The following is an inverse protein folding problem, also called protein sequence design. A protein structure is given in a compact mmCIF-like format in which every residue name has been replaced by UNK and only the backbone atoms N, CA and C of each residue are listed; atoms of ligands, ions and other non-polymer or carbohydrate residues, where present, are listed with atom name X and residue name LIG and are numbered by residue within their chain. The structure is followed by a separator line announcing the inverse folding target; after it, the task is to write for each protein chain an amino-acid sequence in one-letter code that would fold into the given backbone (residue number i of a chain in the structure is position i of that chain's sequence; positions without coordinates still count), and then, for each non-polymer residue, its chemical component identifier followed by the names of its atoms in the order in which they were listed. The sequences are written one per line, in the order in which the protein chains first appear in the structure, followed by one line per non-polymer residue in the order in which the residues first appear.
data_IF_503446366059
#
_entry.id   IF_503446366059
#
_cell.length_a   1.000
_cell.length_b   1.000
_cell.length_c   1.000
_cell.angle_alpha   90.00
_cell.angle_beta   90.00
_cell.angle_gamma   90.00
#
_symmetry.space_group_name_H-M   'P 1'
#
loop_
_entity.id
_entity.type
_entity.pdbx_description
1 polymer ?
#
# COMPACT_ATOMS: atom_id res chain seq x y z
N UNK A 1 17.19 -13.97 -0.15
CA UNK A 1 16.93 -14.41 -1.53
C UNK A 1 17.24 -13.39 -2.42
N UNK A 2 18.17 -14.54 -3.10
CA UNK A 2 17.91 -13.61 -4.59
C UNK A 2 17.04 -13.69 -5.61
N UNK A 3 16.16 -12.51 -5.56
CA UNK A 3 15.12 -12.32 -6.04
C UNK A 3 15.34 -11.55 -7.54
N UNK A 4 15.02 -12.08 -8.87
CA UNK A 4 15.01 -11.61 -9.68
C UNK A 4 14.43 -10.00 -10.33
N UNK A 5 13.97 -9.56 -9.59
CA UNK A 5 13.11 -9.09 -9.20
C UNK A 5 12.87 -7.77 -7.69
N UNK A 6 12.98 -6.30 -8.09
CA UNK A 6 13.42 -5.52 -6.85
C UNK A 6 11.08 -5.70 -6.19
N UNK A 7 11.28 -6.44 -4.64
CA UNK A 7 9.57 -6.60 -4.88
C UNK A 7 9.40 -5.30 -3.54
N UNK A 8 8.08 -4.74 -4.15
CA UNK A 8 7.74 -3.62 -3.31
C UNK A 8 6.09 -4.10 -2.69
N UNK A 9 5.91 -4.31 -1.62
CA UNK A 9 4.96 -4.57 -0.76
C UNK A 9 4.31 -2.79 -0.54
N UNK A 10 2.77 -2.31 -0.86
CA UNK A 10 2.21 -1.25 -0.77
C UNK A 10 1.15 -1.69 0.29
N UNK A 11 0.65 -0.79 1.16
CA UNK A 11 -0.57 -0.45 1.61
C UNK A 11 -1.01 1.35 1.54
N UNK A 12 -2.39 1.58 1.41
CA UNK A 12 -2.71 2.67 1.68
C UNK A 12 -4.23 3.15 2.46
N UNK A 13 -3.90 4.22 3.48
CA UNK A 13 -5.12 4.31 4.11
C UNK A 13 -5.77 5.96 2.95
N UNK A 14 -6.98 5.76 2.97
CA UNK A 14 -7.82 6.36 2.14
C UNK A 14 -8.69 7.66 2.04
N UNK A 15 -8.96 8.50 2.12
CA UNK A 15 -10.28 9.11 2.49
C UNK A 15 -11.23 8.31 2.20
N UNK A 16 -11.69 8.06 1.34
CA UNK A 16 -12.94 6.82 0.90
C UNK A 16 -12.57 5.52 -0.33
N UNK A 17 -13.49 5.58 -1.04
CA UNK A 17 -12.96 4.31 -2.12
C UNK A 17 -12.94 4.47 -3.41
N UNK A 18 -12.79 5.65 -3.93
CA UNK A 18 -12.95 6.52 -5.11
C UNK A 18 -11.58 7.36 -5.44
N UNK A 19 -11.22 6.42 -6.12
CA UNK A 19 -9.53 7.31 -6.48
C UNK A 19 -9.20 8.67 -7.24
N UNK A 20 -10.59 8.25 -8.14
CA UNK A 20 -11.21 10.02 -8.71
C UNK A 20 -11.45 11.12 -7.86
N UNK A 21 -12.24 11.02 -6.57
CA UNK A 21 -12.52 11.33 -5.65
C UNK A 21 -12.03 11.82 -4.34
N UNK A 22 -11.60 10.80 -3.97
CA UNK A 22 -10.97 10.83 -2.44
C UNK A 22 -9.00 10.50 -3.08
N UNK A 23 -8.34 11.05 -1.63
CA UNK A 23 -7.21 10.99 -1.70
C UNK A 23 -5.88 9.50 -0.86
N UNK A 24 -5.17 9.55 -1.13
CA UNK A 24 -4.23 8.61 0.09
C UNK A 24 -3.96 9.76 1.16
N UNK A 25 -4.19 9.55 2.39
CA UNK A 25 -3.54 9.84 3.71
C UNK A 25 -2.36 9.27 4.26
N UNK A 26 -2.17 8.05 4.02
CA UNK A 26 -1.10 7.27 4.53
C UNK A 26 -0.89 6.25 3.81
N UNK A 27 0.48 6.17 3.24
CA UNK A 27 1.16 5.09 2.42
C UNK A 27 2.10 4.68 3.15
N UNK A 28 2.61 3.31 2.90
CA UNK A 28 3.52 2.36 3.37
C UNK A 28 3.83 1.88 2.22
N UNK A 29 5.16 1.26 1.96
CA UNK A 29 5.97 0.91 1.14
C UNK A 29 7.10 -0.11 1.86
N UNK A 30 7.01 -1.70 1.65
CA UNK A 30 8.29 -2.69 2.13
C UNK A 30 9.17 -2.35 1.28
N UNK A 31 10.44 -2.61 1.32
CA UNK A 31 11.76 -3.48 -0.12
C UNK A 31 11.32 -4.29 0.55
N UNK A 32 11.46 -5.80 0.11
CA UNK A 32 11.09 -7.11 0.33
C UNK A 32 12.90 -7.41 0.41
N UNK A 33 13.48 -6.86 -1.01
CA UNK A 33 14.72 -7.31 -1.17
C UNK A 33 15.84 -6.56 0.19
N UNK A 34 15.83 -5.26 0.24
CA UNK A 34 16.67 -4.83 1.06
C UNK A 34 16.24 -4.93 2.89
N UNK A 35 15.22 -5.39 2.98
CA UNK A 35 13.88 -5.45 4.28
C UNK A 35 13.97 -4.33 5.22
N UNK A 36 13.23 -3.23 4.73
CA UNK A 36 13.02 -2.18 4.56
C UNK A 36 11.72 -1.13 4.35
N UNK A 37 11.48 -0.30 5.42
CA UNK A 37 10.10 -0.24 5.71
C UNK A 37 10.02 1.40 5.40
N UNK A 38 9.01 2.09 4.97
CA UNK A 38 8.74 3.67 5.29
C UNK A 38 7.81 3.79 5.09
N UNK A 39 7.15 5.07 5.69
CA UNK A 39 5.93 5.11 5.96
C UNK A 39 5.56 6.53 6.02
N UNK A 40 4.44 7.40 4.51
CA UNK A 40 4.30 8.62 4.77
C UNK A 40 3.24 9.10 5.30
N UNK A 41 2.42 10.33 5.68
CA UNK A 41 1.35 10.43 6.00
C UNK A 41 1.06 11.48 5.41
N UNK A 42 -0.08 12.29 4.64
CA UNK A 42 -0.38 12.77 3.46
C UNK A 42 -1.40 14.12 3.79
N UNK A 43 -1.10 15.39 3.27
CA UNK A 43 -2.21 16.57 3.68
C UNK A 43 -3.57 16.18 2.73
N UNK A 44 -4.66 16.11 3.06
CA UNK A 44 -5.77 15.95 2.07
C UNK A 44 -6.25 17.36 1.70
N UNK A 45 -5.44 17.83 0.22
CA UNK A 45 -5.92 18.69 -0.20
C UNK A 45 -7.30 19.12 -0.83
N UNK A 46 -8.58 17.60 -0.95
CA UNK A 46 -9.98 18.15 -0.58
C UNK A 46 -10.66 17.64 1.13
N UNK A 47 -10.34 18.07 2.04
CA UNK A 47 -10.65 16.93 3.08
C UNK A 47 -12.09 16.91 3.29
N UNK A 48 -12.51 17.78 2.02
CA UNK A 48 -14.46 17.50 2.26
C UNK A 48 -14.92 16.56 1.16
N UNK A 49 -14.04 16.01 0.53
CA UNK A 49 -14.40 14.55 -0.05
C UNK A 49 -14.47 13.82 0.84
N UNK A 50 -13.72 13.58 2.23
CA UNK A 50 -13.34 12.48 2.90
C UNK A 50 -14.89 11.90 3.61
N UNK A 51 -14.57 10.51 3.68
CA UNK A 51 -15.66 9.79 4.11
C UNK A 51 -15.71 9.60 5.38
N UNK A 52 -16.48 10.00 6.09
CA UNK A 52 -16.25 9.94 7.94
C UNK A 52 -16.03 8.15 7.85
N UNK A 53 -16.65 7.35 7.42
CA UNK A 53 -16.39 5.99 7.82
C UNK A 53 -14.93 5.59 7.34
N UNK A 54 -14.24 5.95 6.63
CA UNK A 54 -12.91 5.55 6.08
C UNK A 54 -12.23 6.22 7.11
N UNK A 55 -12.50 7.61 7.42
CA UNK A 55 -11.66 8.19 8.59
C UNK A 55 -11.53 7.48 9.97
N UNK A 56 -13.33 6.90 10.45
CA UNK A 56 -13.05 6.12 11.71
C UNK A 56 -12.47 4.83 11.47
N UNK A 57 -12.35 3.98 10.25
CA UNK A 57 -11.98 2.72 10.11
C UNK A 57 -10.18 2.98 10.68
N UNK A 58 -9.42 3.84 9.51
CA UNK A 58 -8.29 3.81 9.30
C UNK A 58 -7.84 4.80 10.67
N UNK A 59 -8.66 5.54 11.35
CA UNK A 59 -8.32 6.47 12.66
C UNK A 59 -7.48 7.62 12.62
N UNK A 60 -7.87 7.96 11.52
CA UNK A 60 -7.50 9.60 11.06
C UNK A 60 -8.54 10.87 11.25
N UNK A 61 -8.08 11.38 11.86
CA UNK A 61 -8.76 12.76 12.13
C UNK A 61 -9.04 13.83 10.81
N UNK A 62 -10.53 13.78 10.87
CA UNK A 62 -10.00 15.18 9.17
C UNK A 62 -9.34 16.79 9.95
N UNK A 63 -9.40 16.91 10.91
CA UNK A 63 -8.85 18.36 11.91
C UNK A 63 -7.19 17.79 11.19
N UNK A 64 -6.34 17.04 11.50
CA UNK A 64 -5.49 16.61 11.28
C UNK A 64 -4.66 16.40 9.51
N UNK A 65 -5.58 15.47 8.79
CA UNK A 65 -5.11 15.56 7.75
C UNK A 65 -5.34 16.87 6.83
N UNK A 66 -6.28 17.86 7.44
CA UNK A 66 -6.71 19.38 6.50
C UNK A 66 -5.49 20.59 7.09
N UNK A 67 -4.57 19.86 7.90
CA UNK A 67 -3.71 21.07 8.51
C UNK A 67 -4.05 21.89 9.41
N UNK A 68 -5.59 21.52 10.54
CA UNK A 68 -6.11 22.59 11.22
C UNK A 68 -5.85 22.40 12.40
N UNK A 69 -4.88 21.56 12.65
CA UNK A 69 -4.30 21.52 14.05
C UNK A 69 -2.23 21.74 14.50
N UNK A 70 -1.92 21.45 14.92
CA UNK A 70 -0.18 21.39 14.74
C UNK A 70 0.38 20.11 14.75
N UNK A 71 -0.37 19.55 15.04
CA UNK A 71 0.12 17.68 14.88
C UNK A 71 0.16 17.42 13.44
N UNK A 72 -1.01 17.95 13.14
CA UNK A 72 -1.57 17.89 11.80
C UNK A 72 -0.62 18.64 10.77
N UNK A 73 -0.46 19.08 10.86
CA UNK A 73 0.79 19.98 10.30
C UNK A 73 2.14 19.36 10.17
N UNK A 74 2.66 18.94 11.62
CA UNK A 74 3.52 18.59 11.71
C UNK A 74 4.20 16.92 11.13
N UNK A 75 3.20 15.95 11.16
CA UNK A 75 2.98 14.94 10.61
C UNK A 75 2.16 14.57 9.12
N UNK A 76 1.28 15.23 8.34
CA UNK A 76 1.59 15.14 7.73
C UNK A 76 1.95 16.16 6.28
N UNK A 77 2.15 16.00 5.69
CA UNK A 77 3.60 16.59 4.55
C UNK A 77 2.56 16.89 2.93
N UNK A 78 2.38 17.79 2.74
CA UNK A 78 2.11 17.94 0.86
C UNK A 78 2.50 17.01 0.23
N UNK A 79 1.46 16.38 -0.26
CA UNK A 79 1.56 15.45 -1.33
C UNK A 79 2.68 15.40 -2.48
N UNK A 80 2.96 16.75 -3.18
CA UNK A 80 4.07 16.63 -3.94
C UNK A 80 5.60 16.25 -3.45
N UNK A 81 5.72 16.78 -1.97
CA UNK A 81 6.61 16.36 -1.17
C UNK A 81 7.07 15.13 -0.97
N UNK A 82 5.87 14.54 -0.26
CA UNK A 82 5.89 13.34 -0.70
C UNK A 82 6.19 12.09 -1.68
N UNK A 83 5.61 12.77 -2.60
CA UNK A 83 5.53 12.11 -4.10
C UNK A 83 7.97 11.60 -4.01
N UNK A 84 8.15 13.03 -4.56
CA UNK A 84 9.70 13.52 -4.39
C UNK A 84 10.24 12.30 -3.22
N UNK A 85 9.86 12.03 -2.15
CA UNK A 85 10.70 11.42 -0.95
C UNK A 85 10.48 10.20 -1.36
N UNK A 86 9.06 9.69 -1.50
CA UNK A 86 9.10 8.32 -2.53
C UNK A 86 10.03 7.83 -3.71
N UNK A 87 9.91 8.50 -4.66
CA UNK A 87 10.87 8.42 -5.36
C UNK A 87 12.54 8.47 -5.17
N UNK A 88 12.81 9.30 -4.48
CA UNK A 88 14.44 9.10 -3.73
C UNK A 88 14.91 8.11 -2.97
N UNK A 89 13.54 7.99 -2.09
CA UNK A 89 13.89 6.33 -1.57
C UNK A 89 13.53 5.10 -2.29
N UNK A 90 12.98 5.43 -3.41
CA UNK A 90 13.40 3.88 -4.62
C UNK A 90 14.20 3.96 -5.13
N UNK A 91 15.09 5.07 -5.18
CA UNK A 91 15.64 5.31 -6.62
C UNK A 91 16.93 4.45 -5.83
N UNK A 92 17.38 4.49 -4.30
CA UNK A 92 18.24 3.39 -4.00
C UNK A 92 18.76 2.17 -4.27
N UNK A 93 17.49 1.14 -5.14
CA UNK A 93 17.62 0.10 -5.42
C UNK A 93 18.42 0.41 -6.76
N UNK A 94 18.52 1.20 -7.39
CA UNK A 94 18.78 1.38 -8.78
C UNK A 94 18.18 0.71 -9.80
N UNK A 95 17.01 0.02 -9.81
CA UNK A 95 16.48 -1.01 -10.74
C UNK A 95 15.51 0.03 -11.47
N UNK A 96 15.50 -0.31 -12.91
CA UNK A 96 14.51 -0.04 -13.98
C UNK A 96 12.98 -0.33 -13.14
N UNK A 97 11.75 0.42 -13.31
CA UNK A 97 10.60 0.62 -13.44
C UNK A 97 9.64 -0.64 -14.08
N UNK A 98 10.77 -1.47 -14.97
CA UNK A 98 10.12 -2.77 -15.49
C UNK A 98 11.13 -4.17 -14.83
N UNK A 99 11.88 -3.87 -13.71
CA UNK A 99 12.37 -4.94 -12.78
C UNK A 99 11.33 -4.76 -11.18
N UNK A 100 10.69 -4.02 -11.07
CA UNK A 100 9.97 -3.76 -9.88
C UNK A 100 8.82 -4.35 -9.76
N UNK A 101 8.42 -5.27 -8.72
CA UNK A 101 6.90 -5.94 -8.72
C UNK A 101 6.18 -4.84 -7.58
N UNK A 102 4.95 -4.24 -7.67
CA UNK A 102 4.06 -4.18 -6.97
C UNK A 102 3.51 -5.15 -6.36
N UNK A 103 3.55 -5.24 -4.94
CA UNK A 103 2.51 -6.32 -4.62
C UNK A 103 1.42 -5.93 -2.93
N UNK A 104 0.54 -6.37 -2.95
CA UNK A 104 -0.65 -5.66 -1.77
C UNK A 104 -1.53 -6.80 -1.94
N UNK A 105 -2.63 -6.04 -0.79
CA UNK A 105 -3.96 -7.03 -0.13
C UNK A 105 -4.71 -6.37 -1.02
N UNK A 106 -5.63 -6.95 -2.61
CA UNK A 106 -6.05 -6.22 -3.23
C UNK A 106 -5.47 -5.30 -3.94
N UNK A 107 -4.32 -5.19 -4.20
CA UNK A 107 -3.19 -4.37 -4.46
C UNK A 107 -3.71 -3.35 -5.69
N UNK A 108 -4.90 -3.87 -6.81
CA UNK A 108 -5.44 -2.66 -7.81
C UNK A 108 -5.95 -1.47 -7.22
N UNK A 109 -6.62 -1.81 -5.83
CA UNK A 109 -6.80 -0.62 -5.32
C UNK A 109 -5.76 0.41 -4.93
N UNK A 110 -4.67 0.02 -4.72
CA UNK A 110 -3.63 1.05 -3.87
C UNK A 110 -2.63 1.32 -5.44
N UNK A 111 -2.43 0.62 -5.86
CA UNK A 111 -2.28 0.91 -7.24
C UNK A 111 -2.93 2.30 -8.29
N UNK A 112 -3.93 1.60 -8.12
CA UNK A 112 -5.15 3.02 -8.41
C UNK A 112 -5.15 4.83 -8.24
N UNK A 113 -5.00 4.39 -6.64
CA UNK A 113 -4.60 5.88 -6.04
C UNK A 113 -3.43 6.22 -5.92
N UNK A 114 -2.14 5.37 -5.94
CA UNK A 114 -0.73 5.65 -6.33
C UNK A 114 -0.88 6.36 -7.53
N UNK A 115 -0.87 5.40 -8.71
CA UNK A 115 -1.14 6.74 -10.10
C UNK A 115 -2.06 7.52 -10.04
N UNK A 116 -3.18 7.59 -9.51
CA UNK A 116 -3.65 9.33 -9.28
C UNK A 116 -3.07 10.02 -8.49
N UNK A 117 -2.26 9.68 -7.48
CA UNK A 117 -1.30 10.78 -6.48
C UNK A 117 -0.13 11.51 -7.28
N UNK A 118 0.60 10.52 -8.61
CA UNK A 118 1.41 10.79 -9.36
C UNK A 118 0.83 11.66 -10.18
N UNK A 119 -0.11 11.34 -11.14
CA UNK A 119 -1.31 12.04 -12.18
C UNK A 119 -1.35 13.82 -11.36
N UNK A 120 -1.97 13.78 -10.41
CA UNK A 120 -2.35 15.19 -9.68
C UNK A 120 -1.30 16.15 -9.65
N UNK A 121 -0.22 15.39 -9.26
CA UNK A 121 1.19 15.94 -9.16
C UNK A 121 2.04 16.47 -10.04
N UNK A 122 1.58 16.05 -11.33
CA UNK A 122 2.10 16.47 -12.24
C UNK A 122 3.42 15.28 -12.93
N UNK A 123 3.50 13.93 -11.97
CA UNK A 123 4.62 13.09 -11.54
C UNK A 123 4.22 11.85 -12.99
N UNK A 124 3.83 11.98 -13.74
CA UNK A 124 3.53 10.79 -14.07
C UNK A 124 4.56 9.96 -14.76
N UNK A 125 5.71 10.94 -15.75
CA UNK A 125 6.53 10.25 -15.84
C UNK A 125 7.67 9.39 -15.02
N UNK A 126 7.55 10.17 -13.86
CA UNK A 126 8.23 9.31 -12.78
C UNK A 126 7.41 9.07 -12.11
N UNK A 127 6.85 7.92 -12.28
CA UNK A 127 6.05 6.68 -11.75
C UNK A 127 7.05 5.53 -11.44
N UNK A 128 7.46 5.36 -9.90
CA UNK A 128 8.30 4.38 -9.69
C UNK A 128 8.05 2.86 -10.44
N UNK A 129 6.65 2.01 -10.93
CA UNK A 129 6.67 1.19 -11.08
C UNK A 129 6.00 1.30 -12.99
N UNK A 130 6.51 2.66 -13.59
CA UNK A 130 6.15 2.54 -14.88
C UNK A 130 4.39 3.00 -15.10
N UNK A 131 4.22 2.61 -16.12
CA UNK A 131 2.88 2.57 -17.13
C UNK A 131 2.42 1.24 -17.18
N UNK A 132 2.76 0.37 -17.00
CA UNK A 132 2.37 -1.04 -16.41
C UNK A 132 3.09 -1.90 -15.59
N UNK A 133 2.86 -1.50 -14.89
CA UNK A 133 3.34 -2.22 -13.11
C UNK A 133 2.99 -3.81 -13.42
N UNK A 134 4.04 -4.25 -12.81
CA UNK A 134 3.63 -5.73 -12.50
C UNK A 134 2.71 -6.32 -11.50
N UNK A 135 1.86 -6.50 -11.10
CA UNK A 135 1.18 -6.72 -9.88
C UNK A 135 1.03 -7.39 -8.90
N UNK A 136 1.02 -8.10 -8.22
CA UNK A 136 1.03 -9.23 -7.33
C UNK A 136 -0.12 -9.75 -6.42
N UNK A 137 -0.82 -9.79 -6.27
CA UNK A 137 -2.37 -9.64 -5.23
C UNK A 137 -1.86 -10.87 -4.40
N UNK A 138 -1.68 -10.91 -2.96
CA UNK A 138 -1.82 -11.95 -1.99
C UNK A 138 -3.30 -12.83 -1.72
N UNK A 139 -4.07 -11.95 -2.85
CA UNK A 139 -5.58 -12.32 -2.31
C UNK A 139 -5.82 -13.34 -3.67
N UNK A 140 -5.24 -12.45 -4.94
CA UNK A 140 -5.31 -13.83 -6.32
C UNK A 140 -4.43 -15.35 -5.72
N UNK A 141 -3.07 -14.92 -4.99
CA UNK A 141 -2.29 -16.06 -4.77
C UNK A 141 -3.16 -17.02 -3.83
N UNK A 142 -3.96 -16.45 -3.06
CA UNK A 142 -4.78 -17.15 -2.24
C UNK A 142 -5.40 -18.39 -2.95
N UNK A 143 -6.28 -17.22 -3.76
CA UNK A 143 -7.38 -18.12 -4.55
C UNK A 143 -6.78 -18.98 -5.43
N UNK A 144 -5.70 -19.04 -6.20
CA UNK A 144 -4.75 -20.28 -6.74
C UNK A 144 -4.27 -21.02 -5.99
N UNK A 145 -3.78 -21.09 -4.46
CA UNK A 145 -3.72 -22.16 -3.71
C UNK A 145 -4.94 -22.81 -3.30
N UNK A 146 -5.67 -22.10 -3.24
CA UNK A 146 -7.02 -22.58 -2.92
C UNK A 146 -7.61 -23.85 -4.31
N UNK A 147 -7.17 -23.03 -5.08
CA UNK A 147 -7.81 -23.81 -6.14
C UNK A 147 -6.85 -25.72 -6.66
N UNK A 148 -5.89 -25.12 -6.06
CA UNK A 148 -4.65 -26.47 -6.37
C UNK A 148 -4.98 -27.45 -5.22
N UNK A 149 -5.11 -26.99 -3.97
CA UNK A 149 -5.34 -27.77 -3.01
C UNK A 149 -7.11 -28.30 -3.00
N UNK A 150 -7.93 -27.67 -3.98
CA UNK A 150 -9.19 -28.39 -3.89
C UNK A 150 -9.78 -27.66 -2.43
N UNK A 151 -9.50 -26.74 -2.13
CA UNK A 151 -9.88 -26.15 -1.01
C UNK A 151 -10.85 -24.73 -1.11
N UNK A 152 -11.61 -23.74 -0.16
CA UNK A 152 -11.98 -23.14 -0.54
C UNK A 152 -12.42 -22.28 1.39
N UNK A 153 -11.39 -20.82 1.08
CA UNK A 153 -11.75 -20.08 2.46
C UNK A 153 -13.42 -19.50 2.24
N UNK A 154 -13.50 -18.92 3.62
CA UNK A 154 -14.83 -18.39 3.43
C UNK A 154 -14.60 -16.76 3.42
N UNK A 155 -14.13 -16.71 3.71
CA UNK A 155 -13.16 -15.21 3.48
C UNK A 155 -11.94 -15.17 2.79
N UNK A 156 -11.56 -13.49 2.35
CA UNK A 156 -10.38 -13.52 1.60
C UNK A 156 -9.44 -12.13 1.86
N UNK A 157 -9.93 -11.54 2.76
CA UNK A 157 -9.79 -10.17 3.81
C UNK A 157 -8.25 -10.79 4.24
N UNK A 158 -7.25 -9.29 4.47
CA UNK A 158 -6.02 -9.85 5.08
C UNK A 158 -6.26 -10.28 6.11
N UNK A 159 -7.23 -9.77 7.07
CA UNK A 159 -7.49 -10.24 8.43
C UNK A 159 -7.90 -11.63 8.68
N UNK A 160 -8.66 -12.06 7.53
CA UNK A 160 -8.89 -13.51 7.90
C UNK A 160 -7.69 -14.42 7.25
N UNK A 161 -6.95 -14.41 6.13
CA UNK A 161 -6.15 -14.63 6.09
C UNK A 161 -4.84 -14.23 6.96
N UNK A 162 -4.30 -13.55 7.43
CA UNK A 162 -3.58 -13.23 8.39
C UNK A 162 -3.97 -14.51 10.00
N UNK A 163 -5.31 -14.72 9.67
CA UNK A 163 -5.39 -15.43 11.24
C UNK A 163 -5.37 -16.60 10.77
N UNK A 164 -5.75 -17.32 9.18
CA UNK A 164 -5.45 -18.17 8.80
C UNK A 164 -3.82 -18.94 8.84
N UNK A 165 -3.06 -18.25 8.12
CA UNK A 165 -2.00 -18.52 8.23
C UNK A 165 -1.06 -18.45 10.05
N UNK A 166 -1.71 -17.93 10.86
CA UNK A 166 -1.37 -18.13 12.39
C UNK A 166 -0.50 -16.48 12.27
N UNK A 167 -0.30 -15.28 11.55
CA UNK A 167 0.27 -13.99 11.50
C UNK A 167 -0.43 -13.43 12.58
N UNK A 168 0.65 -12.13 12.61
CA UNK A 168 -0.04 -11.55 13.56
C UNK A 168 -0.04 -9.42 12.70
N UNK A 169 -1.11 -9.49 13.36
CA UNK A 169 -1.00 -7.85 12.19
C UNK A 169 -1.54 -6.86 13.52
N UNK A 170 -0.55 -6.34 14.04
CA UNK A 170 -0.85 -5.39 15.28
C UNK A 170 -1.35 -4.27 15.50
N UNK A 171 -1.67 -3.60 14.37
CA UNK A 171 -2.56 -2.69 14.18
C UNK A 171 -3.57 -2.75 12.90
N UNK A 172 -4.27 -3.48 12.54
CA UNK A 172 -5.14 -3.44 11.81
C UNK A 172 -5.70 -1.88 11.12
N UNK A 173 -5.71 -1.33 9.68
CA UNK A 173 -6.01 -0.40 9.34
C UNK A 173 -5.00 0.74 9.41
N UNK A 174 -3.86 0.51 9.47
CA UNK A 174 -2.37 1.09 8.98
C UNK A 174 -1.86 0.68 8.65
N UNK A 175 -1.68 1.53 7.32
CA UNK A 175 -0.85 0.98 6.18
C UNK A 175 0.48 0.94 7.11
N UNK A 176 1.38 0.99 7.62
CA UNK A 176 2.49 0.42 8.21
C UNK A 176 2.16 -0.92 8.37
N UNK A 177 1.33 -1.24 9.63
CA UNK A 177 0.65 -2.83 10.30
C UNK A 177 0.12 -3.49 9.01
N UNK A 178 -0.40 -3.17 8.06
CA UNK A 178 -1.20 -3.91 7.14
C UNK A 178 -0.55 -4.35 5.66
N UNK A 179 0.78 -3.44 5.73
CA UNK A 179 1.80 -3.79 5.00
C UNK A 179 3.15 -5.08 5.14
N UNK A 180 3.52 -4.86 6.61
CA UNK A 180 3.61 -5.79 6.86
C UNK A 180 3.00 -7.36 7.26
N UNK A 181 1.61 -7.16 7.60
CA UNK A 181 1.41 -8.20 7.21
C UNK A 181 0.86 -8.91 6.47
N UNK A 182 0.57 -8.23 5.10
CA UNK A 182 1.02 -8.84 3.63
C UNK A 182 2.27 -9.29 3.30
N UNK A 183 3.46 -8.72 4.00
CA UNK A 183 5.16 -9.32 3.58
C UNK A 183 4.73 -10.37 4.24
N UNK A 184 4.71 -10.60 5.24
CA UNK A 184 4.17 -11.88 6.24
C UNK A 184 3.51 -12.97 5.72
N UNK A 185 2.11 -12.95 5.20
CA UNK A 185 1.28 -13.40 4.06
C UNK A 185 2.09 -13.91 3.11
N UNK A 186 2.88 -12.77 2.19
CA UNK A 186 2.76 -13.21 0.64
C UNK A 186 4.17 -14.32 0.97
N UNK A 187 5.27 -14.30 2.38
CA UNK A 187 6.21 -15.16 1.87
C UNK A 187 5.48 -16.87 3.01
N UNK A 188 4.77 -16.41 3.47
CA UNK A 188 3.49 -17.82 4.00
C UNK A 188 3.23 -18.46 2.53
N UNK A 189 2.81 -17.67 1.88
CA UNK A 189 1.97 -18.05 0.55
C UNK A 189 2.92 -18.61 -0.71
N UNK A 190 4.34 -18.28 -0.56
CA UNK A 190 5.70 -18.61 -1.07
C UNK A 190 6.12 -19.92 -0.93
N UNK A 191 6.15 -20.19 0.55
CA UNK A 191 6.65 -21.53 1.34
C UNK A 191 5.53 -22.43 0.59
N UNK A 192 4.40 -22.56 0.10
CA UNK A 192 3.29 -23.90 -0.33
C UNK A 192 4.35 -24.25 -1.86
N UNK A 193 4.80 -23.20 -2.03
CA UNK A 193 5.45 -24.12 -3.55
C UNK A 193 7.07 -24.26 -3.88
N UNK A 194 7.45 -24.22 -2.46
CA UNK A 194 8.97 -24.71 -2.51
C UNK A 194 8.46 -26.37 -2.14
#
# INVERSE_FOLDING_TARGET
MDLPFQIYIADTETTGLDENINEIIELSLYHLNQNRQKTWHLRALKPETAQPDALRINGHSLENISHKTAEGREKYKEPKTVVVDVENWMMEDLSSPEEKILVGHNIQFDENFLRRLWDNQNSKDTYPFGTRPFLLDTRQIELFINLVQRNRNEYYNLGSLVKKYGLKNSKAHSAASDTLATKELLLKQLEIFQ
#
